data_IF_507223625425
#
_entry.id   IF_507223625425
#
_cell.length_a   1.000
_cell.length_b   1.000
_cell.length_c   1.000
_cell.angle_alpha   90.00
_cell.angle_beta   90.00
_cell.angle_gamma   90.00
#
_symmetry.space_group_name_H-M   'P 1'
#
loop_
_entity.id
_entity.type
_entity.pdbx_description
1 polymer ?
#
# COMPACT_ATOMS: atom_id res chain seq x y z
N UNK A 1 -8.23 14.94 50.54
CA UNK A 1 -8.34 13.74 49.85
C UNK A 1 -9.00 13.81 48.63
N UNK A 2 -7.97 13.62 47.68
CA UNK A 2 -7.61 13.34 46.18
C UNK A 2 -8.00 11.91 45.89
N UNK A 3 -8.62 11.24 45.64
CA UNK A 3 -8.96 9.63 45.02
C UNK A 3 -8.00 9.91 43.58
N UNK A 4 -6.76 9.29 43.66
CA UNK A 4 -6.31 8.68 42.70
C UNK A 4 -7.00 7.67 42.55
N UNK A 5 -7.47 7.64 40.99
CA UNK A 5 -7.91 6.32 40.32
C UNK A 5 -6.78 6.10 39.54
N UNK A 6 -6.35 4.45 40.19
CA UNK A 6 -5.66 3.53 39.91
C UNK A 6 -6.10 3.25 38.83
N UNK A 7 -5.94 3.61 37.25
CA UNK A 7 -6.43 3.12 36.13
C UNK A 7 -5.50 1.87 35.88
N UNK A 8 -5.58 0.37 36.52
CA UNK A 8 -5.61 -0.78 36.47
C UNK A 8 -5.17 -1.12 34.65
N UNK A 9 -3.83 -0.84 34.13
CA UNK A 9 -4.00 -1.02 32.98
C UNK A 9 -4.37 -2.59 32.41
N UNK A 10 -5.75 -2.97 32.34
CA UNK A 10 -6.02 -4.28 31.92
C UNK A 10 -4.70 -4.63 30.82
N UNK A 11 -4.58 -6.06 31.05
CA UNK A 11 -3.47 -6.49 30.39
C UNK A 11 -3.82 -6.80 29.17
N UNK A 12 -2.95 -6.70 27.77
CA UNK A 12 -3.47 -6.47 26.80
C UNK A 12 -3.53 -8.40 26.27
N UNK A 13 -4.71 -8.73 25.55
CA UNK A 13 -5.22 -10.33 25.62
C UNK A 13 -4.19 -10.80 24.76
N UNK A 14 -3.18 -10.25 23.77
CA UNK A 14 -2.32 -11.19 22.96
C UNK A 14 -0.75 -10.43 23.83
N UNK A 15 0.11 -11.87 23.95
CA UNK A 15 1.54 -11.68 24.36
C UNK A 15 2.44 -12.38 23.65
N UNK A 16 3.94 -12.50 23.76
CA UNK A 16 4.74 -12.86 23.07
C UNK A 16 4.30 -14.72 23.23
N UNK A 17 3.63 -15.21 24.00
CA UNK A 17 3.05 -16.24 24.24
C UNK A 17 2.52 -16.39 23.31
N UNK A 18 1.51 -15.65 22.61
CA UNK A 18 0.68 -16.10 21.95
C UNK A 18 0.88 -16.27 20.46
N UNK A 19 1.69 -15.11 20.25
CA UNK A 19 2.74 -14.96 19.20
C UNK A 19 3.35 -15.90 18.88
N UNK A 20 4.33 -16.24 19.82
CA UNK A 20 4.82 -18.04 19.80
C UNK A 20 4.26 -18.97 19.73
N UNK A 21 3.14 -18.93 19.92
CA UNK A 21 1.78 -20.30 19.66
C UNK A 21 1.57 -20.20 18.33
N UNK A 22 1.35 -19.34 17.80
CA UNK A 22 0.82 -18.46 16.30
C UNK A 22 2.04 -18.94 15.48
N UNK A 23 3.41 -18.91 15.84
CA UNK A 23 4.07 -19.12 14.69
C UNK A 23 4.60 -20.36 14.54
N UNK A 24 4.32 -21.84 15.68
CA UNK A 24 4.14 -22.87 15.54
C UNK A 24 2.86 -23.40 14.52
N UNK A 25 1.57 -22.55 14.41
CA UNK A 25 0.55 -22.70 13.41
C UNK A 25 0.97 -22.81 12.24
N UNK A 26 1.75 -21.19 11.91
CA UNK A 26 2.57 -21.51 10.71
C UNK A 26 3.20 -21.68 10.06
N UNK A 27 4.46 -22.47 11.02
CA UNK A 27 5.53 -23.06 10.77
C UNK A 27 5.40 -24.15 9.20
N UNK A 28 5.83 -24.01 8.00
CA UNK A 28 6.04 -25.12 7.30
C UNK A 28 4.16 -24.63 6.60
N UNK A 29 3.47 -24.33 6.84
CA UNK A 29 1.89 -23.54 6.36
C UNK A 29 2.07 -22.18 5.10
N UNK A 30 2.93 -21.14 5.50
CA UNK A 30 3.15 -20.26 4.98
C UNK A 30 4.44 -20.18 4.57
N UNK A 31 5.12 -19.11 4.04
CA UNK A 31 6.29 -18.82 3.37
C UNK A 31 7.26 -17.80 4.80
N UNK A 32 8.49 -18.23 4.98
CA UNK A 32 9.26 -17.62 5.41
C UNK A 32 10.30 -17.02 4.71
N UNK A 33 9.42 -15.52 4.55
CA UNK A 33 9.83 -14.60 3.48
C UNK A 33 11.15 -14.14 3.69
N UNK A 34 12.13 -13.91 2.69
CA UNK A 34 13.08 -12.87 2.17
C UNK A 34 13.05 -11.81 3.47
N UNK A 35 14.25 -11.51 3.98
CA UNK A 35 14.24 -10.22 5.40
C UNK A 35 16.04 -9.56 4.91
N UNK A 36 15.44 -8.69 3.42
CA UNK A 36 17.31 -8.49 3.33
C UNK A 36 17.59 -7.22 3.25
N UNK A 37 19.06 -6.57 3.22
CA UNK A 37 19.20 -5.31 3.42
C UNK A 37 19.23 -4.82 2.00
N UNK A 38 18.46 -3.14 1.74
CA UNK A 38 18.42 -2.64 0.62
C UNK A 38 19.65 -1.82 0.46
N UNK A 39 20.94 -2.07 -0.13
CA UNK A 39 22.36 -1.13 0.14
C UNK A 39 21.84 0.09 -0.51
N UNK A 40 20.95 -0.31 -1.64
CA UNK A 40 20.61 1.23 -2.64
C UNK A 40 19.44 2.12 -1.93
N UNK A 41 18.19 1.73 -1.01
CA UNK A 41 17.59 2.40 -0.32
C UNK A 41 19.10 2.99 1.07
N UNK A 42 19.72 2.25 1.63
CA UNK A 42 20.27 2.73 2.13
C UNK A 42 21.17 3.82 2.25
N UNK A 43 21.77 3.88 1.08
CA UNK A 43 22.80 4.86 0.81
C UNK A 43 22.02 5.77 0.37
N UNK A 44 20.58 6.10 -0.13
CA UNK A 44 19.18 7.05 -0.65
C UNK A 44 19.19 7.43 0.83
N UNK A 45 18.38 6.81 1.98
CA UNK A 45 17.88 7.32 3.55
C UNK A 45 19.14 7.76 4.53
N UNK A 46 20.25 6.77 4.12
CA UNK A 46 21.43 7.03 5.48
C UNK A 46 20.98 6.53 6.63
N UNK A 47 19.91 5.34 6.40
CA UNK A 47 19.61 4.26 7.14
C UNK A 47 20.05 2.99 7.00
N UNK A 48 20.28 2.07 7.93
CA UNK A 48 20.03 0.63 7.42
C UNK A 48 19.29 -0.10 6.98
N UNK A 49 18.67 -0.10 5.65
CA UNK A 49 17.12 -0.59 5.23
C UNK A 49 17.43 -2.04 4.97
N UNK A 50 16.14 -2.66 5.92
CA UNK A 50 15.63 -3.78 5.69
C UNK A 50 14.90 -4.31 5.51
N UNK A 51 14.44 -4.96 4.32
CA UNK A 51 13.10 -5.60 3.36
C UNK A 51 12.15 -6.61 4.09
N UNK A 52 11.49 -6.78 4.72
CA UNK A 52 10.36 -8.02 4.81
C UNK A 52 9.43 -8.49 4.04
N UNK A 53 9.38 -9.41 3.33
CA UNK A 53 9.18 -9.36 1.67
C UNK A 53 7.73 -10.09 1.80
N UNK A 54 6.59 -9.87 2.84
CA UNK A 54 5.81 -10.45 2.82
C UNK A 54 4.43 -10.28 1.44
N UNK A 55 4.86 -9.34 0.75
CA UNK A 55 4.28 -9.20 -0.86
C UNK A 55 4.48 -10.77 -1.74
N UNK A 56 5.36 -11.35 -1.40
CA UNK A 56 5.52 -12.93 -1.63
C UNK A 56 5.35 -14.08 -1.39
N UNK A 57 4.32 -13.85 0.44
CA UNK A 57 3.48 -14.85 0.17
C UNK A 57 2.73 -15.95 -0.96
N UNK A 58 2.14 -16.93 -0.93
CA UNK A 58 1.07 -17.47 -2.15
C UNK A 58 0.00 -16.53 -2.60
N UNK A 59 -0.77 -16.12 -1.56
CA UNK A 59 -1.52 -14.46 -1.90
C UNK A 59 -1.01 -13.39 -2.09
N UNK A 60 -0.13 -12.95 -2.29
CA UNK A 60 1.23 -11.63 -2.05
C UNK A 60 0.51 -11.13 -1.09
N UNK A 61 0.34 -11.48 0.39
CA UNK A 61 -0.02 -10.80 0.95
C UNK A 61 0.14 -11.27 3.00
N UNK A 62 0.46 -10.66 3.69
CA UNK A 62 1.29 -10.98 4.87
C UNK A 62 -0.33 -11.25 5.63
N UNK A 63 -1.49 -11.61 5.09
CA UNK A 63 -2.82 -11.82 6.22
C UNK A 63 -2.95 -13.06 6.09
N UNK A 64 -2.05 -14.27 5.49
CA UNK A 64 -1.92 -15.43 5.43
C UNK A 64 -2.28 -16.07 6.83
N UNK A 65 -0.98 -15.52 7.28
CA UNK A 65 -0.20 -15.78 9.04
C UNK A 65 -1.37 -15.93 9.86
N UNK A 66 -2.07 -13.84 9.47
CA UNK A 66 -3.35 -14.39 10.90
C UNK A 66 -4.65 -15.15 10.58
N UNK A 67 -4.97 -15.13 9.05
CA UNK A 67 -5.98 -15.76 8.50
C UNK A 67 -5.56 -17.53 8.94
N UNK A 68 -4.71 -18.04 8.95
CA UNK A 68 -4.21 -19.07 9.16
C UNK A 68 -3.94 -19.61 10.86
N UNK A 69 -4.24 -19.15 11.55
CA UNK A 69 -4.01 -18.81 13.15
C UNK A 69 -5.56 -19.11 13.56
N UNK A 70 -5.87 -18.07 12.96
CA UNK A 70 -7.33 -18.34 13.30
C UNK A 70 -8.13 -19.80 12.91
N UNK A 71 -7.99 -19.55 11.67
CA UNK A 71 -8.98 -20.92 10.59
C UNK A 71 -8.28 -21.96 11.90
N UNK A 72 -7.12 -22.09 12.18
CA UNK A 72 -6.73 -23.40 12.79
C UNK A 72 -7.11 -23.48 13.95
N UNK A 73 -7.45 -22.63 15.36
CA UNK A 73 -8.05 -22.42 16.16
C UNK A 73 -9.53 -22.84 16.59
N UNK A 74 -10.41 -23.02 15.21
CA UNK A 74 -11.88 -23.31 15.66
C UNK A 74 -11.77 -25.05 15.77
N UNK A 75 -13.38 -24.53 16.59
CA UNK A 75 -13.73 -26.13 16.90
C UNK A 75 -13.97 -27.13 16.01
N UNK A 76 -14.47 -28.22 16.17
CA UNK A 76 -14.91 -29.35 14.94
C UNK A 76 -16.36 -28.45 14.63
N UNK A 77 -17.22 -28.18 15.54
CA UNK A 77 -18.54 -27.67 15.44
C UNK A 77 -18.55 -26.35 14.40
N UNK A 78 -17.40 -25.26 14.95
CA UNK A 78 -17.09 -24.00 14.03
C UNK A 78 -16.56 -24.26 12.62
N UNK A 79 -15.83 -25.71 12.47
CA UNK A 79 -15.23 -26.24 11.22
C UNK A 79 -16.43 -26.27 10.19
N UNK A 80 -17.34 -27.33 10.68
CA UNK A 80 -18.58 -27.86 10.03
C UNK A 80 -19.83 -26.77 9.81
N UNK A 81 -19.90 -25.63 10.46
CA UNK A 81 -20.56 -24.30 10.10
C UNK A 81 -19.81 -23.64 9.36
N UNK A 82 -18.38 -23.88 8.79
CA UNK A 82 -17.87 -22.99 8.14
C UNK A 82 -17.76 -21.47 8.68
N UNK A 83 -17.06 -20.65 7.77
CA UNK A 83 -16.51 -19.37 8.07
C UNK A 83 -17.27 -18.45 6.96
N UNK A 84 -17.09 -16.63 7.37
CA UNK A 84 -17.29 -15.95 6.48
C UNK A 84 -16.72 -14.56 6.94
N UNK A 85 -16.12 -14.33 5.72
CA UNK A 85 -15.28 -12.81 6.09
C UNK A 85 -16.60 -11.81 5.13
N UNK A 86 -15.97 -10.54 5.83
CA UNK A 86 -15.86 -8.88 4.78
C UNK A 86 -14.61 -8.36 3.72
N UNK A 87 -14.50 -8.90 2.88
CA UNK A 87 -13.20 -8.02 2.44
C UNK A 87 -12.73 -8.27 0.67
N UNK A 88 -12.62 -7.28 0.14
CA UNK A 88 -12.57 -7.36 -1.69
C UNK A 88 -10.87 -7.58 -1.95
N UNK A 89 -10.33 -7.71 -0.95
CA UNK A 89 -8.67 -7.52 -1.26
C UNK A 89 -7.98 -8.87 -0.14
N UNK A 90 -6.83 -8.78 0.18
CA UNK A 90 -5.79 -9.39 1.11
C UNK A 90 -6.12 -10.64 1.28
N UNK A 91 -7.54 -9.57 2.62
CA UNK A 91 -7.90 -10.48 3.61
C UNK A 91 -8.73 -11.60 3.42
N UNK A 92 -9.64 -11.01 2.59
CA UNK A 92 -10.49 -12.43 1.71
C UNK A 92 -9.67 -13.26 1.14
N UNK A 93 -8.20 -13.22 0.45
CA UNK A 93 -7.80 -14.04 -0.23
C UNK A 93 -6.94 -15.40 0.66
N UNK A 94 -6.55 -14.66 1.87
CA UNK A 94 -6.29 -15.42 3.09
C UNK A 94 -6.68 -16.24 3.74
N UNK A 95 -8.43 -15.94 3.49
CA UNK A 95 -9.08 -16.66 4.18
C UNK A 95 -9.34 -17.81 3.53
N UNK A 96 -9.71 -17.21 2.16
CA UNK A 96 -9.86 -18.29 1.41
C UNK A 96 -9.18 -19.44 0.91
N UNK A 97 -7.79 -19.20 0.83
CA UNK A 97 -6.69 -20.17 0.75
C UNK A 97 -6.73 -20.83 1.71
N UNK A 98 -6.44 -20.57 3.11
CA UNK A 98 -6.40 -21.08 4.38
C UNK A 98 -7.65 -22.53 5.07
N UNK A 99 -8.48 -21.37 4.25
CA UNK A 99 -9.85 -22.56 4.64
C UNK A 99 -9.99 -23.72 3.26
N UNK A 100 -9.68 -23.20 2.51
CA UNK A 100 -9.83 -24.39 1.42
C UNK A 100 -8.56 -25.42 1.57
N UNK A 101 -7.43 -25.28 1.96
CA UNK A 101 -6.30 -25.76 2.58
C UNK A 101 -6.78 -26.65 3.55
N UNK A 102 -7.27 -26.15 4.58
CA UNK A 102 -8.31 -26.43 5.91
C UNK A 102 -9.14 -27.53 5.67
N UNK A 103 -9.89 -27.60 4.39
CA UNK A 103 -11.26 -27.61 4.19
C UNK A 103 -12.43 -27.57 4.92
N UNK A 104 -12.32 -26.06 5.13
CA UNK A 104 -13.43 -25.47 6.21
C UNK A 104 -14.26 -24.53 4.75
N UNK A 105 -16.03 -24.81 5.19
CA UNK A 105 -16.69 -23.81 3.74
C UNK A 105 -16.29 -22.25 4.22
N UNK A 106 -15.91 -21.84 3.06
CA UNK A 106 -15.59 -20.41 3.43
C UNK A 106 -16.51 -19.51 2.28
N UNK A 107 -17.36 -18.80 2.98
CA UNK A 107 -18.17 -17.52 2.38
C UNK A 107 -17.48 -16.25 2.58
N UNK A 108 -17.20 -15.33 1.48
CA UNK A 108 -16.36 -14.25 1.55
C UNK A 108 -17.46 -13.08 0.95
N UNK A 109 -17.96 -12.32 1.81
CA UNK A 109 -18.68 -10.66 1.29
C UNK A 109 -18.09 -10.12 1.19
N UNK A 110 -18.01 -9.07 -0.49
CA UNK A 110 -17.73 -8.16 -1.19
C UNK A 110 -18.67 -7.03 -1.79
N UNK A 111 -18.32 -5.65 -1.29
CA UNK A 111 -19.82 -5.00 -2.02
C UNK A 111 -19.83 -5.00 -3.48
N UNK A 112 -21.14 -4.98 -3.88
CA UNK A 112 -21.62 -5.37 -5.46
C UNK A 112 -20.82 -5.06 -6.47
N UNK A 113 -20.11 -3.25 -6.18
CA UNK A 113 -19.23 -2.72 -7.38
C UNK A 113 -17.84 -3.16 -7.36
N UNK A 114 -17.55 -4.57 -6.44
CA UNK A 114 -16.31 -5.40 -6.87
C UNK A 114 -15.69 -5.53 -8.10
N UNK A 115 -14.58 -5.51 -8.42
CA UNK A 115 -14.16 -5.38 -9.57
C UNK A 115 -14.08 -7.30 -10.09
N UNK A 116 -14.70 -7.57 -11.41
CA UNK A 116 -14.98 -9.44 -11.28
C UNK A 116 -13.08 -9.75 -11.02
N UNK A 117 -12.05 -9.16 -11.46
CA UNK A 117 -11.07 -10.07 -11.37
C UNK A 117 -10.63 -10.40 -9.42
N UNK A 118 -11.12 -9.37 -8.65
CA UNK A 118 -10.84 -9.51 -7.19
C UNK A 118 -12.17 -10.83 -6.89
N UNK A 119 -13.05 -10.81 -7.19
CA UNK A 119 -14.43 -12.13 -7.35
C UNK A 119 -13.37 -12.89 -7.36
N UNK A 120 -12.90 -13.25 -8.77
CA UNK A 120 -12.60 -14.49 -9.73
C UNK A 120 -11.56 -15.12 -8.42
N UNK A 121 -10.37 -14.21 -8.18
CA UNK A 121 -9.39 -14.74 -7.53
C UNK A 121 -9.29 -15.32 -6.41
N UNK A 122 -10.56 -14.79 -5.67
CA UNK A 122 -11.62 -15.17 -4.50
C UNK A 122 -11.78 -16.60 -4.22
N UNK A 123 -12.42 -16.46 -5.56
CA UNK A 123 -13.26 -17.75 -5.88
C UNK A 123 -12.13 -19.14 -6.54
N UNK A 124 -11.40 -18.72 -6.87
CA UNK A 124 -10.25 -19.66 -7.18
C UNK A 124 -9.78 -20.48 -6.14
N UNK A 125 -9.35 -19.41 -5.33
CA UNK A 125 -9.41 -20.30 -4.19
C UNK A 125 -10.17 -20.80 -3.30
N UNK A 126 -11.17 -21.39 -3.78
CA UNK A 126 -12.21 -22.11 -3.06
C UNK A 126 -13.47 -21.30 -2.40
N UNK A 127 -13.56 -20.47 -1.97
CA UNK A 127 -14.11 -19.74 -1.33
C UNK A 127 -15.93 -19.38 -2.32
N UNK A 128 -16.90 -19.27 -1.60
CA UNK A 128 -18.07 -18.86 -1.85
C UNK A 128 -17.73 -17.60 -1.98
N UNK A 129 -18.35 -16.76 -2.68
CA UNK A 129 -18.45 -15.23 -3.10
C UNK A 129 -19.46 -14.59 -3.27
N UNK A 130 -20.17 -14.05 -2.04
CA UNK A 130 -21.38 -13.03 -2.34
C UNK A 130 -21.14 -11.86 -2.10
N UNK A 131 -21.37 -11.39 -3.81
CA UNK A 131 -22.27 -9.50 -3.51
C UNK A 131 -22.68 -9.25 -3.05
N UNK A 132 -23.07 -8.33 -2.29
CA UNK A 132 -23.57 -7.74 -1.28
C UNK A 132 -23.49 -5.99 -0.60
N UNK A 133 -24.45 -5.33 -0.38
CA UNK A 133 -24.07 -3.54 -0.29
C UNK A 133 -23.45 -2.81 -1.54
N UNK A 134 -23.79 -1.71 -1.33
CA UNK A 134 -22.79 -0.66 -1.91
C UNK A 134 -21.08 0.00 -1.75
N UNK A 135 -21.55 -0.41 0.01
CA UNK A 135 -20.44 -0.33 0.75
C UNK A 135 -19.31 -1.22 1.48
N UNK A 136 -18.29 -0.60 1.88
CA UNK A 136 -18.01 -1.93 2.61
C UNK A 136 -18.42 -1.94 4.21
N UNK A 137 -19.20 -0.82 4.63
CA UNK A 137 -20.40 -1.45 5.96
C UNK A 137 -21.49 -1.62 5.84
N UNK A 138 -21.84 -1.38 4.74
CA UNK A 138 -23.25 -2.56 3.99
C UNK A 138 -22.93 -3.87 3.89
N UNK A 139 -21.63 -4.15 3.49
CA UNK A 139 -21.24 -5.50 3.15
C UNK A 139 -20.94 -5.94 4.31
N UNK A 140 -20.31 -5.41 5.48
CA UNK A 140 -19.97 -6.08 6.82
C UNK A 140 -21.32 -6.00 7.58
N UNK A 141 -22.09 -5.51 8.09
CA UNK A 141 -23.39 -5.65 7.97
C UNK A 141 -24.31 -6.83 7.71
N UNK A 142 -24.06 -7.22 6.73
CA UNK A 142 -24.62 -8.31 5.87
C UNK A 142 -23.99 -9.76 6.18
N UNK A 143 -22.60 -9.44 6.08
CA UNK A 143 -21.55 -10.87 6.47
C UNK A 143 -22.06 -11.41 8.08
N UNK A 144 -22.01 -10.27 8.61
CA UNK A 144 -22.21 -10.45 10.06
C UNK A 144 -23.71 -10.97 10.61
N UNK A 145 -24.76 -10.66 10.02
CA UNK A 145 -25.92 -11.03 10.01
C UNK A 145 -26.15 -12.38 8.84
N UNK A 146 -25.91 -12.54 8.23
CA UNK A 146 -25.50 -13.89 7.37
C UNK A 146 -25.02 -15.19 8.06
N UNK A 147 -23.74 -14.76 8.69
CA UNK A 147 -22.95 -15.66 9.41
C UNK A 147 -23.65 -16.32 10.85
N UNK A 148 -24.21 -15.27 11.53
CA UNK A 148 -25.06 -15.40 12.34
C UNK A 148 -26.35 -16.17 12.29
N UNK A 149 -26.81 -16.20 11.46
CA UNK A 149 -28.13 -17.27 10.36
C UNK A 149 -28.34 -17.88 10.67
N UNK A 150 -26.54 -18.47 9.97
CA UNK A 150 -26.34 -19.87 9.31
C UNK A 150 -25.02 -20.65 10.51
N UNK A 151 -24.67 -19.96 11.73
CA UNK A 151 -24.13 -20.13 12.92
C UNK A 151 -22.42 -20.34 12.09
N UNK A 152 -22.12 -19.90 11.27
CA UNK A 152 -20.54 -19.65 10.64
C UNK A 152 -19.71 -18.34 11.25
N UNK A 153 -18.67 -18.60 11.67
CA UNK A 153 -17.63 -17.77 12.43
C UNK A 153 -17.32 -16.73 11.67
N UNK A 154 -17.23 -15.37 12.27
CA UNK A 154 -16.82 -14.45 11.17
C UNK A 154 -14.96 -14.15 11.79
N UNK A 155 -14.44 -14.15 10.54
CA UNK A 155 -13.29 -13.87 10.59
C UNK A 155 -12.90 -12.41 10.25
N UNK A 156 -12.45 -12.04 11.66
CA UNK A 156 -12.29 -10.34 11.55
C UNK A 156 -10.55 -10.35 10.69
N UNK A 157 -10.90 -8.73 9.64
CA UNK A 157 -9.62 -8.72 8.94
C UNK A 157 -8.24 -8.31 9.84
N UNK A 158 -8.39 -7.62 10.99
CA UNK A 158 -7.36 -7.06 12.25
C UNK A 158 -8.31 -7.05 13.67
N UNK A 159 -8.65 -6.80 14.39
CA UNK A 159 -9.69 -6.65 15.45
C UNK A 159 -9.85 -8.39 15.87
N UNK A 160 -9.38 -9.05 16.05
CA UNK A 160 -9.28 -10.55 16.58
C UNK A 160 -8.03 -10.96 17.27
N UNK A 161 -7.51 -11.30 18.48
CA UNK A 161 -6.68 -11.58 19.22
C UNK A 161 -5.91 -12.86 18.50
N UNK A 162 -6.25 -14.14 18.05
CA UNK A 162 -5.64 -14.56 17.20
C UNK A 162 -5.31 -14.08 15.62
N UNK A 163 -5.29 -13.32 15.13
CA UNK A 163 -5.33 -12.80 14.03
C UNK A 163 -3.82 -12.01 14.24
N UNK A 164 -4.38 -11.16 15.22
CA UNK A 164 -3.32 -9.92 15.81
C UNK A 164 -2.07 -11.22 15.73
N UNK A 165 -2.20 -12.35 16.86
CA UNK A 165 -1.20 -13.57 16.79
C UNK A 165 -0.57 -13.41 15.90
N UNK A 166 -1.28 -13.73 14.90
CA UNK A 166 -0.88 -14.66 13.94
C UNK A 166 -0.06 -13.06 12.60
N UNK A 167 0.15 -12.24 12.64
CA UNK A 167 0.65 -11.14 12.49
C UNK A 167 1.89 -10.33 12.89
N UNK A 168 1.97 -10.89 14.52
CA UNK A 168 3.55 -10.90 15.27
C UNK A 168 4.55 -12.11 14.58
N UNK A 169 3.95 -12.94 14.15
CA UNK A 169 5.04 -13.78 13.79
C UNK A 169 6.28 -12.94 12.91
N UNK A 170 5.98 -12.32 12.06
CA UNK A 170 6.77 -11.35 11.15
C UNK A 170 7.94 -10.94 11.94
N UNK A 171 7.34 -10.13 13.27
CA UNK A 171 8.46 -9.61 13.77
C UNK A 171 9.36 -10.48 14.51
N UNK A 172 8.89 -11.71 15.03
CA UNK A 172 9.85 -12.65 15.27
C UNK A 172 10.92 -13.40 14.66
N UNK A 173 10.23 -13.22 13.29
CA UNK A 173 11.58 -13.78 12.15
C UNK A 173 12.19 -12.61 11.72
N UNK A 174 12.19 -11.59 11.85
CA UNK A 174 12.63 -10.04 11.43
C UNK A 174 13.72 -10.00 12.92
N UNK A 175 13.32 -10.51 13.78
CA UNK A 175 14.40 -9.89 15.10
C UNK A 175 15.40 -11.22 15.20
N UNK A 176 14.73 -12.38 14.71
CA UNK A 176 15.75 -13.33 14.83
C UNK A 176 17.03 -13.42 13.68
N UNK A 177 16.47 -13.26 12.43
CA UNK A 177 17.58 -12.51 11.51
C UNK A 177 18.75 -11.39 12.01
N UNK A 178 17.97 -10.40 12.22
CA UNK A 178 18.73 -9.19 12.64
C UNK A 178 18.24 -8.84 13.74
N UNK A 179 19.31 -8.84 14.92
CA UNK A 179 19.18 -8.77 16.42
C UNK A 179 19.42 -7.19 16.47
N UNK A 180 19.85 -6.37 15.33
CA UNK A 180 20.49 -5.34 15.56
C UNK A 180 19.57 -4.47 15.27
N UNK A 181 17.97 -4.55 14.47
CA UNK A 181 17.12 -3.84 14.46
C UNK A 181 16.73 -2.90 15.87
N UNK A 182 16.87 -1.74 15.49
CA UNK A 182 16.42 -0.49 16.88
C UNK A 182 14.91 -0.27 15.72
N UNK A 183 14.14 0.08 14.80
CA UNK A 183 13.65 0.33 14.19
C UNK A 183 12.29 -0.23 13.24
N UNK A 184 11.03 -0.09 13.80
CA UNK A 184 10.53 -0.81 12.91
C UNK A 184 9.28 0.20 12.09
N UNK A 185 9.49 -0.20 11.10
CA UNK A 185 8.17 1.15 10.20
C UNK A 185 7.10 0.20 9.60
N UNK A 186 6.12 0.20 9.91
CA UNK A 186 4.80 -0.86 10.09
C UNK A 186 3.38 0.38 9.30
N UNK A 187 2.93 -0.31 8.36
CA UNK A 187 2.00 0.32 8.02
C UNK A 187 0.77 -0.36 8.43
N UNK A 188 -0.33 0.51 8.98
CA UNK A 188 -1.69 0.98 9.75
C UNK A 188 -2.54 0.65 8.83
N UNK A 189 -3.67 0.00 8.66
CA UNK A 189 -4.92 0.30 8.37
C UNK A 189 -5.94 -0.13 9.46
N UNK A 190 -6.35 -1.24 9.99
CA UNK A 190 -7.20 -1.36 11.38
C UNK A 190 -6.31 -1.94 12.56
N UNK A 191 -5.10 -1.73 11.83
CA UNK A 191 -3.99 -1.55 13.57
C UNK A 191 -3.56 -3.45 14.10
N UNK A 192 -4.19 -4.43 13.24
CA UNK A 192 -3.51 -5.73 13.22
C UNK A 192 -2.21 -5.90 13.17
N UNK A 193 -1.99 -5.59 12.02
CA UNK A 193 -0.28 -5.91 11.77
C UNK A 193 0.66 -5.58 12.65
N UNK A 194 0.25 -3.45 12.81
CA UNK A 194 1.26 -3.11 13.94
C UNK A 194 1.20 -3.65 15.14
N UNK A 195 0.15 -4.23 15.90
CA UNK A 195 -0.47 -4.61 16.92
C UNK A 195 0.58 -5.30 17.22
N UNK A 196 0.13 -7.04 16.88
CA UNK A 196 0.81 -8.13 16.86
C UNK A 196 2.26 -7.75 16.92
N UNK A 197 2.97 -7.27 15.44
CA UNK A 197 4.48 -6.96 15.74
C UNK A 197 5.04 -6.56 16.81
N UNK A 198 4.60 -5.25 17.06
CA UNK A 198 4.68 -4.49 18.21
C UNK A 198 4.95 -5.08 19.17
N UNK A 199 3.89 -6.17 20.28
CA UNK A 199 3.91 -7.05 21.13
C UNK A 199 5.11 -8.06 20.96
N UNK A 200 5.60 -8.42 19.90
CA UNK A 200 6.67 -9.43 19.73
C UNK A 200 7.92 -8.43 20.12
N UNK A 201 7.77 -7.59 19.45
CA UNK A 201 8.95 -7.01 19.18
C UNK A 201 9.14 -5.86 20.57
N UNK A 202 8.31 -5.53 21.20
CA UNK A 202 8.82 -4.86 22.10
C UNK A 202 8.76 -6.01 23.70
N UNK A 203 7.98 -7.03 23.44
CA UNK A 203 8.49 -8.41 24.23
C UNK A 203 10.38 -8.80 24.04
N UNK A 204 10.77 -9.58 23.10
CA UNK A 204 12.20 -9.22 22.81
C UNK A 204 13.42 -8.15 22.93
N UNK A 205 12.77 -6.84 23.06
CA UNK A 205 13.67 -5.35 22.33
C UNK A 205 12.83 -4.47 23.10
N UNK A 206 12.58 -4.09 24.19
CA UNK A 206 11.63 -3.12 25.06
C UNK A 206 11.96 -1.98 24.68
N UNK A 207 13.49 -1.46 24.12
CA UNK A 207 13.78 -0.76 23.11
C UNK A 207 14.08 -0.19 21.78
N UNK A 208 13.39 -1.03 21.00
CA UNK A 208 13.02 -0.82 19.81
C UNK A 208 11.81 0.20 19.74
N UNK A 209 11.64 1.26 18.51
CA UNK A 209 11.14 1.79 17.85
C UNK A 209 10.11 1.26 17.35
N UNK A 210 8.64 1.38 17.36
CA UNK A 210 7.77 1.12 16.67
C UNK A 210 7.14 2.31 15.86
N UNK A 211 7.10 2.35 14.49
CA UNK A 211 6.59 3.64 13.64
C UNK A 211 5.40 2.97 12.73
N UNK A 212 3.89 3.72 13.01
CA UNK A 212 3.00 3.56 12.29
C UNK A 212 3.24 4.31 11.15
N UNK A 213 2.98 3.85 10.56
CA UNK A 213 2.47 4.91 8.61
C UNK A 213 0.73 4.56 8.32
N UNK A 214 0.59 5.37 8.34
CA UNK A 214 -1.12 5.86 7.22
C UNK A 214 -1.16 6.76 6.50
N UNK A 215 -1.92 6.53 5.20
CA UNK A 215 -2.26 7.36 4.33
C UNK A 215 -2.83 8.44 4.74
N UNK A 216 -2.54 9.69 4.16
CA UNK A 216 -2.96 10.84 4.50
C UNK A 216 -4.25 11.20 4.52
N UNK A 217 -5.01 10.44 3.69
CA UNK A 217 -6.26 10.26 3.44
C UNK A 217 -7.13 9.20 4.30
N UNK A 218 -6.27 8.66 4.85
CA UNK A 218 -6.86 7.47 5.90
C UNK A 218 -6.39 7.70 7.61
N UNK A 219 -6.04 9.19 8.09
CA UNK A 219 -5.55 9.25 9.38
C UNK A 219 -6.14 8.57 10.23
N UNK A 220 -7.05 7.20 10.38
CA UNK A 220 -7.70 6.97 10.98
C UNK A 220 -7.14 7.01 12.64
N UNK A 221 -6.29 6.06 12.61
CA UNK A 221 -5.75 5.84 13.93
C UNK A 221 -4.41 6.72 14.35
N UNK A 222 -3.92 7.46 13.26
CA UNK A 222 -3.28 9.13 13.68
C UNK A 222 -4.48 9.89 14.59
N UNK A 223 -5.53 10.08 13.89
CA UNK A 223 -6.30 10.75 14.88
C UNK A 223 -6.88 10.02 16.09
N UNK A 224 -6.82 8.79 16.27
CA UNK A 224 -6.74 8.30 18.21
C UNK A 224 -5.39 8.19 18.53
N UNK A 225 -3.94 8.31 18.14
CA UNK A 225 -3.31 8.33 18.91
C UNK A 225 -2.82 9.74 19.18
N UNK A 226 -2.95 10.82 18.18
CA UNK A 226 -2.59 12.28 18.36
C UNK A 226 -3.87 12.77 19.37
N UNK A 227 -4.71 12.31 19.27
CA UNK A 227 -6.48 13.42 19.53
C UNK A 227 -6.49 14.48 18.26
N UNK A 228 -6.42 13.93 17.33
CA UNK A 228 -6.98 15.07 16.11
C UNK A 228 -7.87 14.42 15.32
N UNK A 229 -8.50 15.55 14.54
CA UNK A 229 -9.91 15.17 14.04
C UNK A 229 -9.34 15.25 12.15
N UNK A 230 -8.48 15.11 11.93
CA UNK A 230 -8.34 15.01 10.88
C UNK A 230 -9.06 14.32 9.24
N UNK A 231 -10.18 14.76 8.25
CA UNK A 231 -10.66 13.92 7.53
C UNK A 231 -9.98 13.06 7.38
N UNK A 232 -11.41 11.84 6.90
CA UNK A 232 -11.00 10.63 6.39
C UNK A 232 -11.84 10.42 5.16
N UNK A 233 -10.97 9.68 4.04
CA UNK A 233 -12.01 9.13 2.89
C UNK A 233 -10.61 9.69 1.70
N UNK A 234 -11.29 9.66 0.36
CA UNK A 234 -11.00 9.69 -0.14
C UNK A 234 -10.22 8.70 -1.54
N UNK A 235 -9.79 8.76 -2.30
CA UNK A 235 -9.29 7.76 -4.02
C UNK A 235 -7.93 7.24 -3.24
N UNK A 236 -7.15 6.44 -2.37
CA UNK A 236 -5.84 6.15 -2.29
C UNK A 236 -5.55 5.09 -2.72
N UNK A 237 -3.74 4.84 -3.20
CA UNK A 237 -3.19 4.06 -4.22
C UNK A 237 -3.04 2.87 -3.10
N UNK A 238 -3.09 3.33 -1.49
CA UNK A 238 -2.91 2.37 0.04
C UNK A 238 -4.09 2.13 0.00
N UNK A 239 -5.14 1.20 -1.23
CA UNK A 239 -5.80 0.40 -0.46
C UNK A 239 -6.08 -0.65 0.76
N UNK A 240 -5.08 -1.40 0.60
CA UNK A 240 -5.13 -2.21 1.88
C UNK A 240 -4.91 -1.50 3.59
N UNK A 241 -4.79 -0.60 3.66
CA UNK A 241 -4.46 0.32 4.69
C UNK A 241 -5.61 1.26 4.74
N UNK A 242 -7.06 1.67 3.70
CA UNK A 242 -7.63 2.59 3.50
C UNK A 242 -8.74 2.10 4.46
N UNK A 243 -9.19 2.57 5.97
CA UNK A 243 -9.49 2.03 6.96
C UNK A 243 -10.23 3.55 7.97
N UNK A 244 -11.42 3.34 7.59
CA UNK A 244 -12.42 4.24 8.32
C UNK A 244 -12.18 4.53 9.57
N UNK A 245 -12.36 3.20 9.91
CA UNK A 245 -12.30 3.35 11.91
C UNK A 245 -11.24 1.97 12.41
N UNK A 246 -10.55 2.29 12.97
CA UNK A 246 -9.42 1.41 13.61
C UNK A 246 -10.13 0.57 14.81
N UNK A 247 -9.97 -0.88 14.89
CA UNK A 247 -9.95 -1.51 15.62
C UNK A 247 -10.11 -1.37 17.24
N UNK A 248 -11.55 -1.62 17.56
CA UNK A 248 -11.69 -1.32 19.15
C UNK A 248 -10.39 -1.61 20.12
N UNK A 249 -9.72 -2.91 20.17
CA UNK A 249 -8.76 -4.03 20.47
C UNK A 249 -7.76 -3.73 19.84
N UNK A 250 -7.76 -3.34 18.43
CA UNK A 250 -5.91 -2.80 18.24
C UNK A 250 -5.87 -1.62 18.53
N UNK A 251 -6.50 -0.59 18.63
CA UNK A 251 -6.28 0.83 19.59
C UNK A 251 -5.77 0.74 21.02
N UNK A 252 -5.47 0.10 21.63
CA UNK A 252 -5.33 -0.28 22.86
C UNK A 252 -3.90 -1.14 23.04
N UNK A 253 -3.41 -1.64 21.81
CA UNK A 253 -2.09 -1.94 21.65
C UNK A 253 -1.18 -0.88 21.02
N UNK A 254 -2.43 -0.14 20.06
CA UNK A 254 -1.01 1.26 19.23
C UNK A 254 -1.12 2.32 20.84
N UNK A 255 -1.97 2.18 21.25
CA UNK A 255 -1.67 3.15 22.57
C UNK A 255 -0.38 2.72 23.53
N UNK A 256 -0.62 1.74 23.77
CA UNK A 256 0.45 1.28 24.90
C UNK A 256 1.79 0.96 24.09
N UNK A 257 2.12 0.53 23.43
CA UNK A 257 3.74 -0.26 22.43
C UNK A 257 3.68 0.84 21.12
N UNK A 258 3.44 1.43 20.68
CA UNK A 258 3.98 2.35 19.00
C UNK A 258 4.49 3.82 20.11
N UNK A 259 5.10 3.99 19.07
CA UNK A 259 5.72 5.58 19.75
C UNK A 259 5.52 6.32 18.73
N UNK A 260 5.28 6.49 17.71
CA UNK A 260 4.94 7.25 16.57
C UNK A 260 3.58 6.86 15.39
N UNK A 261 2.97 7.71 15.29
CA UNK A 261 2.73 7.27 13.94
C UNK A 261 2.66 8.78 12.71
N UNK A 262 3.32 8.09 11.62
CA UNK A 262 2.60 8.97 10.83
C UNK A 262 2.02 8.95 9.30
N UNK A 263 2.16 10.31 8.67
CA UNK A 263 0.71 10.37 7.58
C UNK A 263 1.82 10.24 6.16
N UNK A 264 1.62 9.82 4.98
CA UNK A 264 2.67 9.85 3.80
C UNK A 264 1.08 10.30 2.69
N UNK A 265 2.00 10.99 2.14
CA UNK A 265 1.03 11.36 0.75
C UNK A 265 1.13 10.30 -0.23
N UNK A 266 -0.02 10.66 -1.68
CA UNK A 266 -0.49 9.55 -2.61
C UNK A 266 1.17 9.82 -3.62
N UNK A 267 1.34 10.73 -3.43
CA UNK A 267 2.60 10.68 -4.27
C UNK A 267 3.98 10.59 -3.62
N UNK A 268 4.09 10.63 -2.47
CA UNK A 268 5.06 9.55 -1.60
C UNK A 268 4.58 8.20 -1.83
N UNK A 269 3.51 7.61 -1.88
CA UNK A 269 3.35 6.26 -2.11
C UNK A 269 3.49 5.65 -3.85
N UNK A 270 3.20 6.43 -4.44
CA UNK A 270 3.63 6.17 -5.64
C UNK A 270 4.90 6.01 -6.00
N UNK A 271 5.95 7.21 -5.58
CA UNK A 271 7.12 7.03 -5.52
C UNK A 271 8.05 5.71 -4.80
N UNK A 272 7.44 5.33 -3.78
CA UNK A 272 7.53 4.20 -3.12
C UNK A 272 7.56 3.13 -4.29
N UNK A 273 6.49 2.71 -4.36
CA UNK A 273 5.92 1.54 -5.45
C UNK A 273 6.84 2.04 -6.62
N UNK A 274 7.20 2.47 -7.21
CA UNK A 274 8.29 2.47 -8.35
C UNK A 274 9.34 2.71 -8.29
N UNK A 275 10.08 3.09 -6.57
CA UNK A 275 11.56 2.51 -6.26
C UNK A 275 11.72 1.19 -5.92
N UNK A 276 10.57 0.66 -5.34
CA UNK A 276 10.80 -1.03 -4.77
C UNK A 276 10.29 -1.59 -6.44
N UNK A 277 10.04 -1.64 -7.08
CA UNK A 277 10.12 -1.92 -8.52
C UNK A 277 11.25 -1.93 -9.54
N UNK A 278 12.03 -0.72 -9.02
CA UNK A 278 13.09 -0.27 -9.89
C UNK A 278 14.52 -0.81 -9.28
N UNK A 279 14.56 -0.54 -8.26
CA UNK A 279 15.91 -1.04 -7.29
C UNK A 279 15.61 -2.69 -6.63
N UNK A 280 14.48 -2.54 -6.25
CA UNK A 280 14.41 -4.14 -5.70
C UNK A 280 13.93 -5.09 -6.69
N UNK A 281 13.48 -4.29 -7.48
CA UNK A 281 12.88 -5.76 -8.60
C UNK A 281 11.40 -6.53 -8.36
N UNK A 282 10.58 -5.61 -7.30
CA UNK A 282 9.42 -6.60 -6.70
C UNK A 282 8.15 -5.85 -7.01
N UNK A 283 7.11 -6.17 -7.08
CA UNK A 283 5.93 -5.90 -7.54
C UNK A 283 5.24 -5.21 -6.18
N UNK A 284 4.67 -4.28 -5.25
CA UNK A 284 4.23 -3.85 -4.00
C UNK A 284 3.37 -3.21 -3.85
N UNK A 285 1.85 -3.07 -3.95
CA UNK A 285 1.09 -2.53 -3.55
C UNK A 285 1.07 -1.36 -2.58
N UNK A 286 0.35 0.08 -3.16
CA UNK A 286 0.81 1.43 -2.35
C UNK A 286 0.32 1.05 -0.54
N UNK A 287 -0.36 0.30 -0.09
CA UNK A 287 -0.12 -0.37 1.48
C UNK A 287 1.08 -0.93 1.73
N UNK A 288 1.63 -2.00 0.99
CA UNK A 288 3.12 -2.68 1.32
C UNK A 288 4.34 -1.66 0.87
N UNK A 289 4.11 -0.71 0.23
CA UNK A 289 5.08 0.80 0.11
C UNK A 289 5.01 1.62 1.12
N UNK A 290 3.98 1.72 1.99
CA UNK A 290 3.76 2.98 2.72
C UNK A 290 5.12 3.13 3.89
N UNK A 291 5.91 1.97 4.34
CA UNK A 291 6.50 2.23 5.35
C UNK A 291 7.79 3.10 4.55
N UNK A 292 8.14 2.29 3.43
CA UNK A 292 9.30 3.17 2.38
C UNK A 292 8.79 4.42 1.80
N UNK A 293 7.96 4.65 1.91
CA UNK A 293 7.15 6.11 1.58
C UNK A 293 7.84 6.96 2.98
N UNK A 294 7.52 6.67 4.28
CA UNK A 294 7.74 7.42 5.61
C UNK A 294 9.02 7.39 5.45
N UNK A 295 9.48 6.70 5.27
CA UNK A 295 11.25 7.16 5.61
C UNK A 295 11.93 7.87 4.52
N UNK A 296 11.43 7.61 3.43
CA UNK A 296 11.75 8.91 1.60
C UNK A 296 11.36 10.16 2.29
N UNK A 297 10.21 10.30 2.83
CA UNK A 297 9.37 11.47 3.80
C UNK A 297 10.32 12.47 4.54
N UNK A 298 10.85 11.93 5.44
CA UNK A 298 11.51 12.45 6.71
C UNK A 298 13.16 11.16 6.83
N UNK A 299 13.91 11.40 5.87
CA UNK A 299 14.96 10.50 6.40
C UNK A 299 16.03 10.93 7.39
N UNK A 300 16.22 12.43 7.70
CA UNK A 300 16.65 12.35 9.07
C UNK A 300 16.65 11.53 10.33
N UNK A 301 14.84 11.51 10.06
CA UNK A 301 14.36 10.81 11.47
C UNK A 301 15.25 9.47 11.57
N UNK A 302 15.23 8.91 10.27
CA UNK A 302 15.90 7.54 9.70
C UNK A 302 17.54 7.01 10.14
N UNK A 303 18.11 8.25 10.13
CA UNK A 303 19.76 8.28 9.59
C UNK A 303 20.44 7.74 10.59
N UNK A 304 21.02 6.97 10.88
CA UNK A 304 22.11 5.93 11.42
C UNK A 304 21.45 5.18 12.05
N UNK A 305 20.34 4.42 11.55
CA UNK A 305 19.04 3.73 12.45
C UNK A 305 19.14 2.37 11.26
N UNK A 306 18.94 1.39 12.12
CA UNK A 306 18.95 -0.06 11.76
C UNK A 306 17.29 -0.47 11.87
N UNK A 307 16.63 -0.40 10.35
CA UNK A 307 15.28 0.28 10.32
C UNK A 307 14.81 -1.09 9.35
N UNK A 308 13.51 -2.00 9.95
CA UNK A 308 12.87 -2.88 9.28
C UNK A 308 11.30 -2.27 8.08
N UNK A 309 11.33 -2.88 7.58
CA UNK A 309 10.48 -2.50 6.57
C UNK A 309 10.10 -3.57 6.72
N UNK A 310 8.22 -3.60 6.32
CA UNK A 310 7.54 -5.04 6.22
C UNK A 310 6.89 -4.55 4.69
N UNK A 311 7.19 -5.15 3.35
CA UNK A 311 6.12 -5.13 2.21
C UNK A 311 5.15 -6.04 2.28
N UNK A 312 4.04 -5.17 2.73
CA UNK A 312 3.15 -6.26 3.48
C UNK A 312 1.84 -6.95 2.34
N UNK A 313 2.00 -6.15 1.20
CA UNK A 313 1.14 -6.48 -0.11
C UNK A 313 1.51 -6.48 -0.96
N UNK A 314 1.53 -7.37 -2.23
CA UNK A 314 1.72 -7.31 -3.59
C UNK A 314 0.31 -7.43 -4.83
N UNK A 315 -0.37 -7.21 -4.02
CA UNK A 315 -2.17 -7.10 -4.87
C UNK A 315 -2.59 -5.66 -5.48
N UNK A 316 -1.54 -5.01 -6.14
CA UNK A 316 -2.03 -4.09 -7.18
C UNK A 316 -2.81 -4.51 -8.09
N UNK A 317 -3.62 -3.45 -8.63
CA UNK A 317 -4.38 -3.72 -10.03
C UNK A 317 -3.01 -2.97 -10.99
N UNK A 318 -3.00 -4.05 -12.23
CA UNK A 318 -2.00 -3.93 -13.02
C UNK A 318 -2.38 -2.24 -13.96
N UNK A 319 -2.85 -2.36 -14.25
CA UNK A 319 -3.31 -0.93 -15.21
C UNK A 319 -3.25 0.42 -14.12
N UNK A 320 -3.78 0.69 -12.85
CA UNK A 320 -3.27 1.22 -11.67
C UNK A 320 -1.50 1.49 -11.41
N UNK A 321 -0.84 0.21 -11.47
CA UNK A 321 0.07 0.14 -11.59
C UNK A 321 1.05 0.83 -12.65
N UNK A 322 0.67 0.61 -13.67
CA UNK A 322 1.17 1.19 -15.20
C UNK A 322 0.82 2.71 -15.02
N UNK A 323 -0.09 3.38 -14.71
CA UNK A 323 -0.30 4.62 -14.61
C UNK A 323 0.75 5.34 -12.97
N UNK A 324 0.59 4.32 -11.78
CA UNK A 324 2.14 5.06 -11.06
C UNK A 324 3.47 4.97 -11.94
N UNK A 325 4.00 3.95 -12.55
CA UNK A 325 5.13 4.37 -13.54
C UNK A 325 4.99 5.40 -14.59
N UNK A 326 4.00 5.66 -15.23
CA UNK A 326 4.14 6.47 -16.07
C UNK A 326 3.95 7.91 -15.42
N UNK A 327 3.33 7.86 -14.33
CA UNK A 327 3.02 9.23 -13.40
C UNK A 327 4.36 9.67 -13.23
N UNK A 328 5.50 8.45 -12.55
CA UNK A 328 6.80 9.07 -12.04
C UNK A 328 7.74 9.63 -13.15
N UNK A 329 7.59 8.80 -14.30
CA UNK A 329 8.26 8.49 -15.23
C UNK A 329 8.45 10.48 -16.03
N UNK A 330 6.89 11.20 -15.50
CA UNK A 330 6.31 12.60 -16.24
C UNK A 330 7.10 13.44 -14.97
N UNK A 331 6.89 12.81 -14.00
CA UNK A 331 7.84 13.78 -12.54
C UNK A 331 9.16 13.76 -12.74
N UNK A 332 9.94 13.01 -13.12
CA UNK A 332 11.31 12.91 -13.64
C UNK A 332 11.75 13.73 -14.74
N UNK A 333 10.59 14.11 -15.60
CA UNK A 333 10.97 14.84 -16.91
C UNK A 333 11.36 13.80 -17.99
N UNK A 334 10.93 12.52 -17.57
CA UNK A 334 11.26 11.54 -18.80
C UNK A 334 9.89 10.90 -19.42
N UNK A 335 9.40 11.52 -19.35
CA UNK A 335 8.09 11.70 -20.55
C UNK A 335 7.04 12.74 -19.84
N UNK A 336 7.20 13.38 -21.29
CA UNK A 336 6.47 14.72 -20.78
C UNK A 336 5.77 15.25 -22.17
N UNK A 337 4.20 15.95 -21.89
CA UNK A 337 3.48 16.14 -23.04
C UNK A 337 4.02 17.55 -23.32
N UNK A 338 4.38 17.79 -24.70
CA UNK A 338 4.72 19.41 -25.14
C UNK A 338 3.62 19.55 -25.82
N UNK A 339 2.82 21.02 -25.93
CA UNK A 339 1.90 21.80 -26.53
C UNK A 339 2.49 22.58 -27.85
N UNK A 340 2.82 22.36 -28.77
CA UNK A 340 3.43 23.26 -29.44
C UNK A 340 2.66 24.07 -31.20
N UNK A 341 2.84 25.49 -30.43
CA UNK A 341 2.18 26.17 -31.80
C UNK A 341 2.96 25.90 -33.10
N UNK A 342 1.81 25.65 -34.22
CA UNK A 342 2.67 25.05 -35.45
C UNK A 342 1.59 25.79 -36.60
N UNK A 343 2.24 26.70 -37.97
CA UNK A 343 1.56 27.11 -38.91
C UNK A 343 0.63 25.69 -39.76
N UNK A 344 -0.21 25.56 -39.97
CA UNK A 344 -1.43 24.41 -40.37
C UNK A 344 -0.63 24.49 -42.42
N UNK A 345 0.62 23.81 -42.07
CA UNK A 345 1.13 23.53 -43.71
C UNK A 345 1.64 22.24 -43.94
N UNK A 346 1.61 21.78 -45.28
CA UNK A 346 2.26 20.74 -45.36
C UNK A 346 3.63 20.66 -44.79
N UNK A 347 4.30 19.10 -43.98
CA UNK A 347 5.66 19.29 -43.96
C UNK A 347 6.45 19.67 -42.94
N UNK A 348 5.19 20.73 -41.74
CA UNK A 348 5.61 21.21 -40.63
C UNK A 348 5.62 19.83 -39.49
N UNK A 349 4.94 18.76 -39.30
CA UNK A 349 4.71 17.69 -38.49
C UNK A 349 6.40 17.42 -38.76
N UNK A 350 6.67 17.21 -39.70
CA UNK A 350 8.37 16.14 -40.20
C UNK A 350 8.89 17.02 -39.75
N UNK A 351 9.45 18.49 -39.69
CA UNK A 351 10.29 19.85 -39.32
C UNK A 351 10.56 19.72 -37.62
N UNK A 352 9.25 19.63 -37.05
CA UNK A 352 9.19 19.52 -35.44
C UNK A 352 9.24 18.00 -35.29
N UNK A 353 9.25 17.04 -35.71
CA UNK A 353 9.57 15.62 -35.49
C UNK A 353 11.38 15.32 -35.23
N UNK A 354 11.95 16.27 -36.76
CA UNK A 354 13.05 16.51 -36.86
C UNK A 354 13.88 16.59 -35.82
N UNK A 355 13.63 17.92 -35.20
CA UNK A 355 13.77 19.31 -34.34
C UNK A 355 14.02 17.94 -33.01
N UNK A 356 13.23 17.37 -32.70
CA UNK A 356 13.30 16.57 -31.35
C UNK A 356 14.00 15.26 -31.65
N UNK A 357 13.96 14.89 -32.69
CA UNK A 357 15.18 13.89 -32.80
C UNK A 357 16.37 13.96 -33.20
N UNK A 358 16.81 15.19 -33.25
CA UNK A 358 17.91 15.66 -33.75
C UNK A 358 18.42 16.13 -32.12
N UNK A 359 18.02 16.32 -31.57
CA UNK A 359 17.72 16.83 -29.93
C UNK A 359 18.03 15.69 -28.92
N UNK A 360 18.13 14.57 -29.73
CA UNK A 360 18.38 12.85 -28.93
C UNK A 360 16.82 12.51 -28.20
N UNK A 361 15.94 13.02 -28.44
CA UNK A 361 14.89 13.07 -27.77
C UNK A 361 13.55 11.82 -28.70
N UNK A 362 12.83 10.41 -28.25
CA UNK A 362 12.05 10.18 -28.83
C UNK A 362 10.66 10.77 -29.09
N UNK A 363 10.22 10.76 -29.83
CA UNK A 363 8.58 11.10 -29.89
C UNK A 363 7.61 9.68 -29.64
N UNK A 364 6.74 9.35 -28.57
CA UNK A 364 6.13 8.54 -28.14
C UNK A 364 4.79 8.62 -28.68
N UNK A 365 3.99 9.91 -28.82
CA UNK A 365 2.54 10.20 -29.28
C UNK A 365 2.54 11.24 -30.11
N UNK A 366 1.65 11.50 -30.59
CA UNK A 366 1.47 12.93 -31.60
C UNK A 366 -0.17 13.30 -31.48
N UNK A 367 -0.39 14.64 -31.08
CA UNK A 367 -2.19 14.79 -31.30
C UNK A 367 -2.04 15.60 -32.07
N UNK A 368 -2.81 15.84 -33.39
CA UNK A 368 -2.60 17.09 -34.13
C UNK A 368 -3.73 17.41 -33.67
N UNK A 369 -4.38 19.08 -33.34
CA UNK A 369 -5.41 19.23 -32.15
C UNK A 369 -6.13 20.78 -33.05
N UNK A 370 -7.08 20.50 -34.38
CA UNK A 370 -7.03 21.73 -35.42
C UNK A 370 -8.41 22.38 -34.85
N UNK A 371 -9.42 22.04 -33.77
CA UNK A 371 -10.63 22.47 -33.34
C UNK A 371 -10.53 22.78 -31.73
N UNK A 372 -10.93 23.80 -31.14
CA UNK A 372 -10.85 23.87 -29.90
C UNK A 372 -9.59 23.88 -29.11
N UNK A 373 -8.99 24.76 -29.83
CA UNK A 373 -7.62 25.61 -29.82
C UNK A 373 -7.65 27.47 -29.39
N UNK A 374 -7.04 27.51 -28.41
CA UNK A 374 -6.78 29.41 -28.75
C UNK A 374 -5.87 29.77 -29.67
N UNK A 375 -4.80 29.12 -30.67
CA UNK A 375 -4.40 29.58 -31.70
C UNK A 375 -5.60 30.12 -33.29
N UNK A 376 -4.48 31.27 -33.04
CA UNK A 376 -5.35 31.90 -34.48
C UNK A 376 -5.71 30.62 -35.71
N UNK A 377 -7.00 30.77 -36.37
CA UNK A 377 -7.42 29.79 -37.49
C UNK A 377 -6.30 29.85 -38.55
N UNK A 378 -4.94 30.05 -39.02
CA UNK A 378 -4.30 29.56 -39.83
C UNK A 378 -3.18 28.79 -39.18
N UNK A 379 -3.67 28.75 -37.15
CA UNK A 379 -2.40 28.07 -36.54
C UNK A 379 -3.18 26.93 -36.50
N UNK A 380 -2.40 25.31 -35.82
CA UNK A 380 -2.82 25.00 -35.40
C UNK A 380 -1.73 24.22 -33.77
N UNK A 381 -2.47 23.84 -32.83
CA UNK A 381 -1.90 23.24 -31.83
C UNK A 381 -1.05 21.77 -31.85
N UNK A 382 0.16 21.35 -31.40
CA UNK A 382 0.74 20.17 -31.99
C UNK A 382 0.92 19.74 -30.61
N UNK A 383 0.10 18.56 -30.12
CA UNK A 383 0.19 17.81 -28.82
C UNK A 383 1.12 16.95 -29.13
N UNK A 384 2.89 16.76 -28.61
CA UNK A 384 3.91 15.88 -28.59
C UNK A 384 4.11 15.33 -27.33
N UNK A 385 3.81 13.72 -26.71
CA UNK A 385 4.64 13.07 -26.16
C UNK A 385 5.97 12.73 -26.35
N UNK A 386 7.18 13.14 -25.43
CA UNK A 386 7.91 13.12 -25.86
C UNK A 386 8.93 11.88 -24.84
N UNK A 387 9.56 10.87 -24.76
CA UNK A 387 10.70 10.59 -24.28
C UNK A 387 11.86 11.32 -24.12
N UNK A 388 12.69 11.41 -22.72
CA UNK A 388 13.63 12.20 -22.55
C UNK A 388 14.30 11.16 -21.46
N UNK A 389 15.90 12.05 -21.78
CA UNK A 389 16.73 10.66 -20.39
C UNK A 389 16.37 11.81 -18.95
N UNK A 390 16.01 12.79 -18.93
CA UNK A 390 15.99 13.32 -17.66
C UNK A 390 15.39 15.02 -17.70
N UNK A 391 14.68 15.80 -16.77
CA UNK A 391 13.92 17.14 -16.80
C UNK A 391 15.12 18.03 -17.69
N UNK A 392 16.43 17.98 -17.50
CA UNK A 392 17.78 18.48 -18.22
C UNK A 392 17.59 18.84 -19.36
N UNK A 393 17.60 17.04 -20.20
CA UNK A 393 17.01 17.19 -21.31
C UNK A 393 16.11 17.38 -22.11
N UNK A 394 14.94 17.46 -21.23
CA UNK A 394 13.43 18.02 -22.02
C UNK A 394 14.08 19.36 -21.75
N UNK A 395 14.39 20.04 -21.11
CA UNK A 395 14.98 21.41 -21.23
C UNK A 395 15.51 22.13 -22.37
N UNK A 396 16.35 21.00 -22.70
CA UNK A 396 17.39 20.99 -24.04
C UNK A 396 16.74 20.52 -24.96
N UNK A 397 15.34 20.03 -25.93
CA UNK A 397 14.69 19.43 -26.38
C UNK A 397 13.51 20.42 -26.80
N UNK A 398 13.11 21.70 -25.40
CA UNK A 398 12.50 22.66 -25.56
C UNK A 398 13.13 23.82 -26.19
N UNK A 399 14.46 24.25 -25.89
CA UNK A 399 15.13 24.76 -26.25
C UNK A 399 15.46 24.62 -27.71
N UNK A 400 15.81 23.68 -28.34
CA UNK A 400 16.05 23.47 -29.59
C UNK A 400 14.33 24.01 -30.65
N UNK A 401 13.37 23.45 -29.82
CA UNK A 401 12.12 23.62 -30.18
C UNK A 401 11.94 25.24 -30.21
N UNK A 402 12.21 25.80 -29.90
CA UNK A 402 12.32 27.11 -29.57
C UNK A 402 13.65 28.01 -30.30
N UNK A 403 14.64 27.60 -30.66
CA UNK A 403 15.65 28.16 -31.37
C UNK A 403 14.90 27.80 -32.89
N UNK A 404 13.89 27.13 -33.41
CA UNK A 404 13.54 26.56 -34.54
C UNK A 404 12.28 27.48 -34.86
N UNK A 405 11.76 28.28 -33.77
CA UNK A 405 11.08 29.22 -34.08
C UNK A 405 9.48 28.79 -33.74
N UNK A 406 9.68 28.33 -32.92
CA UNK A 406 8.05 27.36 -32.35
C UNK A 406 7.73 28.05 -30.82
N UNK A 407 6.62 28.30 -30.77
CA UNK A 407 6.37 28.39 -28.97
C UNK A 407 6.13 27.11 -28.70
N UNK A 408 6.59 26.67 -27.29
CA UNK A 408 6.19 25.50 -26.76
C UNK A 408 6.33 25.78 -24.99
N UNK A 409 5.41 24.84 -24.94
CA UNK A 409 4.63 24.88 -23.22
C UNK A 409 4.68 23.26 -23.34
N UNK A 410 5.09 23.16 -21.96
CA UNK A 410 4.88 21.79 -21.21
C UNK A 410 3.31 21.57 -20.40
N UNK A 411 2.50 20.54 -21.09
CA UNK A 411 1.40 20.34 -20.28
C UNK A 411 1.50 19.48 -19.30
N UNK A 412 1.92 19.70 -18.53
CA UNK A 412 2.45 18.75 -17.58
C UNK A 412 1.68 19.07 -15.97
N UNK A 413 0.51 19.91 -16.70
CA UNK A 413 -0.25 20.90 -15.25
C UNK A 413 -1.12 19.79 -14.34
N UNK A 414 -1.13 18.74 -14.89
CA UNK A 414 -1.58 17.31 -14.09
C UNK A 414 -1.23 17.10 -12.90
N UNK A 415 0.47 17.08 -13.10
CA UNK A 415 0.87 16.32 -11.94
C UNK A 415 1.66 16.68 -10.96
N UNK A 416 1.66 18.62 -10.65
CA UNK A 416 2.18 19.42 -10.21
C UNK A 416 1.66 20.61 -9.38
N UNK A 417 0.59 20.73 -9.77
CA UNK A 417 -0.16 21.96 -9.32
C UNK A 417 -1.19 21.76 -7.89
N UNK A 418 -0.17 21.86 -6.93
CA UNK A 418 -1.00 22.35 -5.75
C UNK A 418 -2.24 23.34 -6.06
N UNK A 419 -3.48 23.13 -5.82
CA UNK A 419 -4.23 24.06 -5.78
C UNK A 419 -4.84 24.22 -4.16
N UNK A 420 -4.41 25.44 -3.86
CA UNK A 420 -3.91 25.95 -2.54
C UNK A 420 -5.31 26.50 -1.74
#
# INVERSE_FOLDING_TARGET
MSDHEQNSAAALPVTLASVNAAAKVVEGAILNTDFDPSRTLSAMTGADIWLKFENLQFTASYKERGALNKLSALSSKERAAGVIAMSAGNHAQGVAYHAGTLKIPATIVMPAATPTVKVENTRRLGATVILSGSSFEEAAAFALDHGTRLGMTFIHPFDDPLVIAGQGTIALEMLAQVPGLDTLVIPIGGGGLISGMAVAAKAIKPGIRIIGVEAALYPSMYNVFHGTTLPVGGDTLAEGIAVTKPGALTRQFVRALVDDIVLVSETDLERAVTLLITIEKTVVEGAGAAGLAAVLCDPLRYAGRCVGLVLCGGNIDTRLLASVLTRDLAREGRLSRLAIDIPDRPGTLARVAGVIGDAGANVVEVYHQRVFTDVPAKGTELNVVVETRDRAHLESVKAALRAAGYTVVTRDDALGGARG
#
